data_IF_318179865838
#
_entry.id   IF_318179865838
#
_cell.length_a   1.000
_cell.length_b   1.000
_cell.length_c   1.000
_cell.angle_alpha   90.00
_cell.angle_beta   90.00
_cell.angle_gamma   90.00
#
_symmetry.space_group_name_H-M   'P 1'
#
loop_
_entity.id
_entity.type
_entity.pdbx_description
1 polymer ?
#
# COMPACT_ATOMS: atom_id res chain seq x y z
N UNK A 1 10.02 -8.50 -10.96
CA UNK A 1 9.34 -6.86 -10.96
C UNK A 1 9.26 -5.83 -9.72
N UNK A 2 9.63 -4.57 -10.29
CA UNK A 2 9.78 -3.57 -9.32
C UNK A 2 7.98 -3.09 -9.38
N UNK A 3 7.75 -2.51 -7.44
CA UNK A 3 6.34 -2.06 -7.98
C UNK A 3 7.06 -0.96 -6.25
N UNK A 4 6.11 0.49 -6.63
CA UNK A 4 6.22 1.89 -6.08
C UNK A 4 5.33 1.87 -5.69
N UNK A 5 5.24 2.50 -3.76
CA UNK A 5 4.09 3.01 -3.21
C UNK A 5 4.40 4.11 -2.71
N UNK A 6 3.73 5.03 -2.50
CA UNK A 6 3.40 6.59 -2.09
C UNK A 6 2.37 6.49 -1.31
N UNK A 7 2.96 7.86 0.18
CA UNK A 7 1.59 8.27 1.05
C UNK A 7 1.39 9.96 0.41
N UNK A 8 -0.17 10.21 0.26
CA UNK A 8 0.36 11.69 -0.06
C UNK A 8 -0.05 12.87 1.19
N UNK A 9 0.14 12.08 2.08
CA UNK A 9 0.43 12.75 3.38
C UNK A 9 -0.41 14.30 3.53
N UNK A 10 0.06 15.13 3.86
CA UNK A 10 0.33 16.65 3.22
C UNK A 10 0.74 17.38 2.44
N UNK A 11 1.20 16.70 1.47
CA UNK A 11 2.10 17.17 0.12
C UNK A 11 1.04 18.62 -0.60
N UNK A 12 1.86 19.43 -0.96
CA UNK A 12 1.37 19.70 -2.28
C UNK A 12 1.24 18.87 -3.46
N UNK A 13 0.34 19.59 -4.69
CA UNK A 13 0.56 19.21 -5.85
C UNK A 13 1.87 18.71 -6.28
N UNK A 14 2.44 19.85 -6.66
CA UNK A 14 3.85 20.14 -6.87
C UNK A 14 4.89 19.14 -6.36
N UNK A 15 5.27 19.14 -4.78
CA UNK A 15 5.52 18.08 -4.28
C UNK A 15 5.59 16.24 -4.57
N UNK A 16 4.54 16.24 -4.85
CA UNK A 16 3.57 14.61 -5.10
C UNK A 16 4.26 14.62 -6.11
N UNK A 17 3.57 15.46 -7.20
CA UNK A 17 4.62 15.36 -8.66
C UNK A 17 5.76 14.65 -8.97
N UNK A 18 7.07 15.84 -8.19
CA UNK A 18 8.50 15.64 -7.88
C UNK A 18 8.78 14.09 -7.45
N UNK A 19 8.07 13.82 -6.19
CA UNK A 19 8.49 12.43 -5.94
C UNK A 19 7.78 11.54 -6.87
N UNK A 20 6.72 11.59 -7.51
CA UNK A 20 6.58 10.26 -8.44
C UNK A 20 7.40 10.70 -9.98
N UNK A 21 7.88 11.74 -10.40
CA UNK A 21 8.25 11.68 -11.28
C UNK A 21 10.18 11.65 -11.07
N UNK A 22 10.58 11.74 -9.81
CA UNK A 22 11.98 11.06 -9.39
C UNK A 22 11.83 9.50 -9.54
N UNK A 23 10.67 9.38 -9.56
CA UNK A 23 10.42 7.67 -9.66
C UNK A 23 10.35 6.97 -11.24
N UNK A 24 10.22 8.10 -11.71
CA UNK A 24 9.33 8.03 -13.24
C UNK A 24 8.31 7.26 -13.34
N UNK A 25 7.48 7.73 -12.16
CA UNK A 25 5.96 6.63 -11.84
C UNK A 25 5.20 7.19 -13.03
N UNK A 26 4.37 5.77 -13.96
CA UNK A 26 3.60 6.49 -14.80
C UNK A 26 2.43 6.82 -14.35
N UNK A 27 1.80 6.13 -13.49
CA UNK A 27 0.40 5.53 -13.10
C UNK A 27 0.52 5.59 -11.48
N UNK A 28 -0.58 6.12 -11.00
CA UNK A 28 -0.92 5.88 -9.37
C UNK A 28 -1.78 5.03 -9.03
N UNK A 29 -2.04 3.96 -8.50
CA UNK A 29 -3.07 2.99 -8.26
C UNK A 29 -3.46 3.32 -6.52
N UNK A 30 -4.46 4.36 -6.64
CA UNK A 30 -4.73 4.52 -5.41
C UNK A 30 -5.37 3.56 -4.58
N UNK A 31 -5.24 3.29 -3.44
CA UNK A 31 -5.74 2.12 -2.57
C UNK A 31 -6.40 2.30 -1.41
N UNK A 32 -6.66 3.97 -1.56
CA UNK A 32 -7.58 4.31 -0.30
C UNK A 32 -9.31 4.01 -0.42
N UNK A 33 -9.30 3.33 0.85
CA UNK A 33 -11.03 2.98 1.04
C UNK A 33 -12.04 3.52 0.41
N UNK A 34 -11.78 5.19 1.21
CA UNK A 34 -12.53 6.55 0.35
C UNK A 34 -11.63 7.61 0.41
N UNK A 35 -11.05 7.53 -1.26
CA UNK A 35 -10.32 8.40 -2.07
C UNK A 35 -10.92 9.93 -2.22
N UNK A 36 -11.87 10.20 -1.48
CA UNK A 36 -12.06 11.95 -0.93
C UNK A 36 -11.64 12.66 0.01
N UNK A 37 -10.97 13.80 -0.01
CA UNK A 37 -10.03 14.39 1.07
C UNK A 37 -10.87 15.77 1.41
N UNK A 38 -11.55 16.24 2.27
CA UNK A 38 -11.71 17.85 3.01
C UNK A 38 -10.45 18.56 2.82
N UNK A 39 -9.87 17.94 3.61
CA UNK A 39 -8.84 18.56 4.53
C UNK A 39 -7.60 19.07 3.40
N UNK A 40 -7.23 18.18 2.14
CA UNK A 40 -6.65 17.93 1.00
C UNK A 40 -7.33 17.70 -0.23
N UNK A 41 -8.16 18.80 -0.40
CA UNK A 41 -8.88 18.72 -1.65
C UNK A 41 -8.20 17.82 -2.90
N UNK A 42 -6.95 18.54 -3.12
CA UNK A 42 -6.42 18.20 -4.29
C UNK A 42 -6.04 16.72 -4.66
N UNK A 43 -6.02 15.91 -3.38
CA UNK A 43 -6.12 14.43 -3.43
C UNK A 43 -7.29 13.59 -3.46
N UNK A 44 -8.81 14.90 -3.49
CA UNK A 44 -9.49 13.93 -3.48
C UNK A 44 -9.65 13.33 -5.30
N UNK A 45 -10.62 12.11 -5.41
CA UNK A 45 -10.68 11.76 -6.50
C UNK A 45 -11.03 12.51 -7.34
N UNK A 46 -11.99 13.33 -7.21
CA UNK A 46 -12.85 14.52 -8.02
C UNK A 46 -11.50 15.37 -8.78
N UNK A 47 -10.35 15.71 -7.98
CA UNK A 47 -9.05 16.55 -8.71
C UNK A 47 -7.61 15.85 -9.14
N UNK A 48 -7.57 14.73 -7.85
CA UNK A 48 -6.30 14.17 -8.43
C UNK A 48 -6.23 13.91 -9.94
N UNK A 49 -7.29 12.96 -10.51
CA UNK A 49 -7.16 12.42 -11.87
C UNK A 49 -6.56 13.33 -12.63
N UNK A 50 -7.23 14.31 -12.64
CA UNK A 50 -6.84 15.72 -13.52
C UNK A 50 -5.60 16.24 -13.73
N UNK A 51 -5.12 16.73 -12.85
CA UNK A 51 -3.89 17.33 -12.54
C UNK A 51 -2.75 15.79 -12.65
N UNK A 52 -3.01 14.84 -12.41
CA UNK A 52 -2.14 13.37 -12.62
C UNK A 52 -2.39 13.65 -14.31
N UNK A 53 -3.00 13.66 -14.93
CA UNK A 53 -3.77 13.10 -16.10
C UNK A 53 -2.55 14.50 -16.80
N UNK A 54 -3.06 15.44 -16.46
CA UNK A 54 -2.01 16.66 -17.26
C UNK A 54 -0.45 16.76 -17.26
N UNK A 55 -0.51 16.07 -16.29
CA UNK A 55 1.26 15.56 -15.95
C UNK A 55 1.57 14.18 -16.59
N UNK A 56 0.96 14.03 -17.81
CA UNK A 56 1.12 12.17 -17.80
C UNK A 56 0.77 11.32 -17.09
N UNK A 57 0.43 10.92 -15.74
CA UNK A 57 0.74 9.95 -15.05
C UNK A 57 -1.01 9.52 -14.88
N UNK A 58 -1.28 8.41 -15.44
CA UNK A 58 -2.57 7.42 -15.48
C UNK A 58 -3.07 7.84 -13.50
N UNK A 59 -4.01 7.49 -13.69
CA UNK A 59 -4.99 7.16 -12.18
C UNK A 59 -6.23 6.60 -12.28
N UNK A 60 -5.76 5.36 -11.44
CA UNK A 60 -7.06 4.10 -11.15
C UNK A 60 -7.14 4.02 -9.49
N UNK A 61 -8.51 3.66 -9.39
CA UNK A 61 -9.26 3.63 -7.51
C UNK A 61 -9.08 1.93 -7.91
N UNK A 62 -8.46 1.31 -6.96
CA UNK A 62 -8.17 -0.48 -6.54
C UNK A 62 -9.16 -0.44 -5.20
N UNK A 63 -10.26 -0.38 -5.51
CA UNK A 63 -11.27 -0.77 -3.94
C UNK A 63 -10.92 -1.84 -3.37
N UNK A 64 -10.34 -2.81 -4.02
CA UNK A 64 -10.20 -4.28 -3.44
C UNK A 64 -8.99 -4.22 -2.44
N UNK A 65 -8.05 -3.38 -2.75
CA UNK A 65 -7.02 -3.31 -1.82
C UNK A 65 -7.38 -1.96 -0.70
N UNK A 66 -8.51 -1.44 -0.44
CA UNK A 66 -9.27 -0.49 -0.15
C UNK A 66 -9.12 -0.66 1.86
N UNK A 67 -8.23 0.40 2.39
CA UNK A 67 -8.37 0.17 4.48
C UNK A 67 -9.42 0.12 4.88
N UNK A 68 -9.24 0.39 6.05
CA UNK A 68 -10.41 0.13 6.58
C UNK A 68 -10.98 -1.06 6.90
N UNK A 69 -10.72 -2.04 6.64
CA UNK A 69 -11.35 -3.28 7.02
C UNK A 69 -11.95 -3.94 8.27
N UNK A 70 -13.44 -4.44 8.51
CA UNK A 70 -13.91 -4.75 9.43
C UNK A 70 -13.67 -6.47 10.30
N UNK A 71 -13.96 -6.23 11.66
CA UNK A 71 -13.45 -7.64 11.90
C UNK A 71 -13.73 -9.05 11.27
N UNK A 72 -12.87 -9.90 10.87
CA UNK A 72 -13.42 -11.03 10.09
C UNK A 72 -14.41 -11.93 10.99
N UNK A 73 -15.12 -12.68 10.48
CA UNK A 73 -16.14 -13.13 11.22
C UNK A 73 -15.79 -14.98 10.91
N UNK A 74 -14.80 -15.31 9.91
CA UNK A 74 -14.77 -16.75 9.58
C UNK A 74 -13.13 -16.84 9.68
N UNK A 75 -11.98 -15.84 9.92
CA UNK A 75 -10.54 -16.37 10.29
C UNK A 75 -10.56 -16.62 11.29
N UNK A 76 -9.58 -17.03 12.34
CA UNK A 76 -9.20 -17.82 13.31
C UNK A 76 -8.36 -16.12 13.58
N UNK A 77 -8.61 -15.70 15.11
CA UNK A 77 -7.99 -14.51 15.11
C UNK A 77 -6.50 -15.01 15.54
N UNK A 78 -6.36 -16.30 15.72
CA UNK A 78 -4.52 -16.27 16.02
C UNK A 78 -4.02 -16.31 15.03
N UNK A 79 -4.27 -16.95 13.69
CA UNK A 79 -3.85 -16.39 12.47
C UNK A 79 -3.04 -15.43 12.45
N UNK A 80 -3.32 -14.24 12.80
CA UNK A 80 -3.23 -12.94 12.75
C UNK A 80 -2.80 -11.84 13.59
N UNK A 81 -2.77 -12.86 14.88
CA UNK A 81 -2.71 -13.10 16.39
C UNK A 81 -1.49 -11.81 16.68
N UNK A 82 -0.54 -11.66 16.22
CA UNK A 82 0.43 -11.02 16.42
C UNK A 82 0.70 -9.44 16.28
N UNK A 83 -0.85 -8.94 15.80
CA UNK A 83 -0.77 -7.44 15.49
C UNK A 83 -1.60 -6.92 16.77
N UNK A 84 -1.06 -6.33 17.70
CA UNK A 84 -1.43 -5.45 18.36
C UNK A 84 -2.54 -4.74 18.38
N UNK A 85 -2.33 -3.97 17.23
CA UNK A 85 -3.26 -2.77 16.31
C UNK A 85 -4.37 -3.67 15.70
N UNK A 86 -5.93 -3.23 15.72
CA UNK A 86 -6.92 -3.70 15.64
C UNK A 86 -7.13 -3.89 14.11
N UNK A 87 -7.07 -2.47 13.33
CA UNK A 87 -6.85 -2.13 12.01
C UNK A 87 -6.27 -3.02 11.62
N UNK A 88 -4.73 -3.41 11.56
CA UNK A 88 -3.86 -3.78 11.70
C UNK A 88 -4.04 -5.24 11.12
N UNK A 89 -4.89 -6.04 12.58
CA UNK A 89 -4.88 -7.65 12.72
C UNK A 89 -6.14 -7.36 11.43
N UNK A 90 -7.15 -6.49 11.12
CA UNK A 90 -8.27 -7.20 10.94
C UNK A 90 -8.01 -6.84 9.11
N UNK A 91 -7.17 -6.14 8.87
CA UNK A 91 -6.82 -5.68 7.36
C UNK A 91 -6.07 -7.21 6.82
N UNK A 92 -5.15 -7.61 7.72
CA UNK A 92 -4.75 -8.63 7.82
C UNK A 92 -5.45 -10.48 7.66
N UNK A 93 -6.05 -10.49 8.48
CA UNK A 93 -7.61 -10.95 7.85
C UNK A 93 -8.46 -10.94 6.77
N UNK A 94 -8.13 -9.73 6.06
CA UNK A 94 -8.45 -9.60 5.13
C UNK A 94 -7.58 -10.28 3.23
N UNK A 95 -6.50 -9.82 3.93
CA UNK A 95 -5.51 -10.55 2.95
C UNK A 95 -5.43 -12.04 2.74
N UNK A 96 -6.50 -12.35 3.21
CA UNK A 96 -6.64 -13.81 2.84
C UNK A 96 -7.60 -14.39 2.18
N UNK A 97 -8.79 -12.99 1.54
CA UNK A 97 -9.98 -13.31 1.13
C UNK A 97 -9.20 -13.42 -0.53
N UNK A 98 -10.14 -14.21 -1.16
CA UNK A 98 -10.27 -14.02 -2.55
C UNK A 98 -10.49 -12.63 -3.33
N UNK A 99 -10.93 -11.67 -2.79
CA UNK A 99 -11.96 -10.38 -3.22
C UNK A 99 -9.57 -9.48 -3.14
N UNK A 100 -9.38 -9.99 -2.11
CA UNK A 100 -7.72 -9.03 -1.73
C UNK A 100 -7.19 -9.85 -2.94
N UNK A 101 -6.66 -10.96 -2.98
CA UNK A 101 -6.15 -11.88 -3.97
C UNK A 101 -6.28 -10.99 -5.61
N UNK A 102 -7.63 -11.41 -5.84
CA UNK A 102 -8.18 -10.25 -7.50
C UNK A 102 -7.52 -8.98 -6.84
N UNK A 103 -7.77 -8.56 -6.15
CA UNK A 103 -7.11 -6.71 -5.75
C UNK A 103 -5.30 -6.70 -6.35
N UNK A 104 -4.66 -8.05 -6.17
CA UNK A 104 -3.71 -7.71 -6.13
C UNK A 104 -3.17 -8.09 -7.76
N UNK A 105 -4.23 -8.90 -7.91
CA UNK A 105 -4.02 -9.63 -9.29
C UNK A 105 -4.19 -8.63 -10.35
N UNK A 106 -5.30 -7.61 -9.78
CA UNK A 106 -5.62 -6.46 -10.47
C UNK A 106 -4.32 -5.29 -10.63
N UNK A 107 -3.55 -5.29 -9.23
CA UNK A 107 -2.61 -4.30 -9.26
C UNK A 107 -1.36 -4.90 -10.19
N UNK A 108 -0.89 -5.89 -9.84
CA UNK A 108 0.57 -6.32 -10.60
C UNK A 108 0.12 -6.25 -12.12
N UNK A 109 -0.91 -6.82 -12.51
CA UNK A 109 -1.01 -6.60 -14.18
C UNK A 109 -0.95 -5.18 -15.00
N UNK A 110 -1.67 -4.06 -14.21
CA UNK A 110 -0.21 -3.16 -14.73
C UNK A 110 1.09 -2.61 -14.26
N UNK A 111 1.32 -3.18 -12.65
CA UNK A 111 2.63 -3.07 -12.62
C UNK A 111 3.71 -3.76 -13.29
N UNK A 112 2.73 -4.72 -14.67
CA UNK A 112 4.11 -5.48 -14.66
C UNK A 112 4.05 -5.06 -16.64
N UNK A 113 3.31 -3.93 -16.42
CA UNK A 113 3.74 -2.69 -18.15
C UNK A 113 3.97 -1.97 -18.00
N UNK A 114 3.49 -1.17 -16.65
CA UNK A 114 4.08 0.51 -16.15
C UNK A 114 4.61 0.28 -15.16
N UNK A 115 5.15 1.40 -14.86
CA UNK A 115 6.05 1.87 -13.46
C UNK A 115 4.49 2.56 -12.48
N UNK A 116 4.22 1.54 -11.86
CA UNK A 116 3.34 1.63 -10.70
C UNK A 116 3.22 2.15 -9.67
N UNK A 117 2.52 3.07 -9.01
CA UNK A 117 3.06 3.19 -7.82
C UNK A 117 1.36 3.02 -7.05
N UNK A 118 1.27 2.61 -5.67
CA UNK A 118 -0.24 2.36 -5.39
C UNK A 118 0.15 3.42 -3.89
N UNK A 119 -1.00 4.19 -3.70
CA UNK A 119 -0.91 5.04 -2.89
C UNK A 119 -2.18 5.65 -1.49
N UNK A 120 -1.86 5.53 -0.70
CA UNK A 120 -2.61 5.66 0.55
C UNK A 120 -2.33 7.52 1.15
N UNK A 121 -3.11 7.89 1.96
CA UNK A 121 -3.28 9.03 2.32
C UNK A 121 -1.86 8.98 3.80
N UNK A 122 -1.07 7.87 4.69
CA UNK A 122 -0.70 8.09 5.53
C UNK A 122 1.15 8.09 4.98
N UNK A 123 1.40 9.23 5.59
CA UNK A 123 3.16 9.18 5.07
C UNK A 123 3.90 8.12 4.90
N UNK A 124 4.15 7.81 6.32
CA UNK A 124 4.84 6.60 6.36
C UNK A 124 3.75 5.44 5.87
N UNK A 125 4.80 3.66 4.84
CA UNK A 125 4.31 2.96 4.77
C UNK A 125 3.46 1.98 5.85
N UNK A 126 5.05 1.82 7.04
CA UNK A 126 4.49 1.54 8.48
C UNK A 126 3.36 1.80 9.06
N UNK A 127 2.54 2.70 8.69
CA UNK A 127 1.57 3.62 9.43
C UNK A 127 0.42 3.00 9.07
N UNK A 128 0.26 2.24 7.39
CA UNK A 128 -1.19 1.84 7.05
C UNK A 128 -0.95 0.73 6.03
N UNK A 129 -2.03 0.20 5.67
CA UNK A 129 -2.43 -0.89 5.31
C UNK A 129 -1.77 -1.11 3.82
N UNK A 130 -0.89 -0.85 3.30
CA UNK A 130 0.49 -0.08 2.83
C UNK A 130 1.34 -1.07 3.21
N UNK A 131 1.52 -1.70 4.57
CA UNK A 131 2.59 -2.48 4.62
C UNK A 131 1.99 -3.61 4.29
N UNK A 132 1.04 -3.98 4.62
CA UNK A 132 0.35 -5.62 4.63
C UNK A 132 0.16 -6.11 2.89
N UNK A 133 0.05 -4.99 2.10
CA UNK A 133 -0.01 -4.94 0.79
C UNK A 133 1.19 -5.56 0.09
N UNK A 134 2.28 -4.40 0.94
CA UNK A 134 4.03 -4.38 0.42
C UNK A 134 4.33 -5.92 0.95
N UNK A 135 4.10 -6.67 1.69
CA UNK A 135 4.23 -7.79 2.64
C UNK A 135 3.99 -8.74 1.94
N UNK A 136 2.72 -9.02 1.04
CA UNK A 136 2.38 -9.68 0.12
C UNK A 136 2.80 -9.72 -0.98
N UNK A 137 2.59 -9.14 -1.74
CA UNK A 137 3.55 -8.71 -3.35
C UNK A 137 4.95 -9.03 -2.92
N UNK A 138 5.83 -8.86 -1.86
CA UNK A 138 7.28 -9.29 -1.54
C UNK A 138 7.16 -10.94 -1.45
N UNK A 139 6.39 -11.38 -0.41
CA UNK A 139 6.12 -12.99 -0.80
C UNK A 139 5.98 -13.47 -1.69
N UNK A 140 5.25 -12.81 -2.88
CA UNK A 140 4.98 -13.22 -4.52
C UNK A 140 6.34 -12.83 -5.22
N UNK A 141 7.62 -12.28 -4.49
CA UNK A 141 8.57 -11.89 -5.10
C UNK A 141 8.98 -10.69 -6.10
N UNK A 142 7.91 -9.73 -5.81
CA UNK A 142 8.00 -8.41 -6.25
C UNK A 142 8.73 -7.70 -5.08
N UNK A 143 9.85 -6.75 -6.20
CA UNK A 143 10.62 -5.77 -5.31
C UNK A 143 9.97 -4.38 -4.75
N UNK A 144 9.28 -4.39 -4.14
CA UNK A 144 8.47 -3.13 -3.49
C UNK A 144 9.51 -2.21 -2.76
N UNK A 145 9.39 -1.01 -3.39
CA UNK A 145 10.27 0.28 -3.30
C UNK A 145 8.85 1.27 -2.56
N UNK A 146 10.00 1.95 -1.55
CA UNK A 146 8.56 3.02 -0.86
C UNK A 146 9.41 3.99 -1.25
N UNK A 147 8.19 4.96 -1.97
CA UNK A 147 9.02 6.58 -2.09
C UNK A 147 8.02 7.51 -0.55
N UNK A 148 8.97 7.97 -0.18
CA UNK A 148 9.08 8.35 1.24
C UNK A 148 9.90 10.03 0.79
N UNK A 149 9.09 10.76 1.47
CA UNK A 149 9.92 12.71 1.72
C UNK A 149 10.78 12.67 2.89
N UNK A 150 12.05 12.82 2.47
CA UNK A 150 13.34 12.86 3.54
C UNK A 150 13.21 14.30 3.84
N UNK A 151 14.61 14.63 4.63
CA UNK A 151 14.98 16.06 5.25
C UNK A 151 15.17 16.97 4.16
N UNK A 152 14.78 18.44 4.27
CA UNK A 152 15.34 19.04 3.38
C UNK A 152 14.90 18.74 2.12
N UNK A 153 13.77 18.12 1.90
CA UNK A 153 13.05 18.11 -0.03
C UNK A 153 13.94 17.12 -0.40
N UNK A 154 14.95 16.08 0.31
CA UNK A 154 15.41 14.67 -0.24
C UNK A 154 13.91 13.30 -0.47
N UNK A 155 14.13 12.66 -1.86
CA UNK A 155 12.68 12.01 -1.94
C UNK A 155 13.86 10.83 -1.19
N UNK A 156 13.67 9.93 -0.87
CA UNK A 156 14.28 8.87 0.00
C UNK A 156 13.36 7.40 -0.60
N UNK A 157 13.80 6.33 -1.80
CA UNK A 157 13.40 5.15 -2.20
C UNK A 157 13.71 4.16 -1.32
N UNK A 158 13.37 3.35 -0.66
CA UNK A 158 13.17 2.70 0.59
C UNK A 158 12.80 1.36 -0.01
N UNK A 159 14.09 0.02 -0.11
CA UNK A 159 13.41 -1.09 -0.55
C UNK A 159 12.13 -1.43 0.97
N UNK A 160 11.53 -2.34 0.41
CA UNK A 160 10.79 -3.12 1.41
C UNK A 160 11.76 -4.29 1.76
N UNK A 161 11.38 -4.84 3.23
CA UNK A 161 11.94 -5.73 3.49
C UNK A 161 10.78 -6.67 4.28
N UNK A 162 10.33 -7.75 4.26
CA UNK A 162 9.25 -8.54 5.49
C UNK A 162 10.24 -8.52 6.85
N UNK A 163 9.27 -8.31 7.74
CA UNK A 163 9.89 -8.19 9.43
C UNK A 163 10.02 -6.77 9.22
N UNK A 164 10.39 -6.04 8.66
CA UNK A 164 11.04 -4.83 8.93
C UNK A 164 10.11 -4.12 10.06
N UNK A 165 9.48 -3.92 9.50
CA UNK A 165 8.16 -3.04 10.32
C UNK A 165 7.00 -4.22 10.36
N UNK A 166 6.25 -3.86 12.10
CA UNK A 166 5.15 -4.52 12.37
C UNK A 166 5.76 -6.10 12.99
N UNK A 167 4.21 -6.58 13.01
CA UNK A 167 4.38 -8.16 13.39
C UNK A 167 5.42 -8.54 12.21
N UNK A 168 6.44 -10.10 12.54
CA UNK A 168 7.05 -10.66 11.69
C UNK A 168 6.11 -11.57 10.98
N UNK A 169 5.93 -11.60 9.65
CA UNK A 169 5.24 -12.51 8.93
C UNK A 169 5.67 -13.86 8.72
N UNK A 170 4.94 -15.09 9.16
CA UNK A 170 5.48 -15.74 8.89
C UNK A 170 4.88 -16.86 7.08
N UNK A 171 5.53 -17.03 6.13
CA UNK A 171 4.86 -17.22 4.52
C UNK A 171 4.33 -18.84 4.56
N UNK A 172 2.85 -19.00 4.60
CA UNK A 172 2.52 -19.94 4.24
C UNK A 172 3.34 -20.89 3.17
N UNK A 173 3.31 -22.42 3.02
CA UNK A 173 3.49 -23.01 2.00
C UNK A 173 2.47 -22.42 0.69
N UNK A 174 1.54 -21.83 0.27
CA UNK A 174 0.58 -20.89 -0.33
C UNK A 174 1.60 -19.97 -0.86
N UNK A 175 2.11 -19.11 -0.31
CA UNK A 175 3.14 -17.94 -0.24
C UNK A 175 2.24 -16.93 0.27
N UNK A 176 1.56 -17.38 0.77
CA UNK A 176 0.33 -16.14 2.03
C UNK A 176 1.12 -15.64 3.38
N UNK A 177 1.45 -14.78 3.24
CA UNK A 177 1.53 -14.22 4.66
C UNK A 177 1.01 -14.09 5.54
N UNK A 178 0.90 -14.38 7.15
CA UNK A 178 0.10 -14.41 8.15
C UNK A 178 1.45 -14.13 9.15
N UNK A 179 0.56 -13.79 10.50
CA UNK A 179 1.48 -13.17 11.70
C UNK A 179 0.63 -13.56 12.91
N UNK A 180 1.14 -14.63 13.05
CA UNK A 180 0.68 -15.59 14.64
C UNK A 180 1.56 -14.99 15.75
N UNK A 181 1.06 -14.82 16.73
CA UNK A 181 1.94 -14.39 18.19
C UNK A 181 2.75 -15.55 18.03
N UNK A 182 4.27 -14.73 18.41
CA UNK A 182 5.57 -15.28 18.44
C UNK A 182 4.88 -15.48 20.28
N UNK A 183 5.21 -17.02 20.54
CA UNK A 183 5.68 -16.72 22.10
C UNK A 183 7.00 -16.25 22.70
N UNK A 184 6.65 -15.00 23.78
CA UNK A 184 7.74 -14.00 23.74
C UNK A 184 8.48 -15.41 25.05
N UNK A 185 9.67 -16.04 24.40
CA UNK A 185 10.48 -16.49 25.43
C UNK A 185 10.57 -15.84 26.52
#
# INVERSE_FOLDING_TARGET
MEIYTIGHSTHTEEEFLDMLNHCGIEMVADVRAFPGSHKFPHFSIDHMPGWLGENQIEYKHFRKLGGRRKKSKETDPEINGGWNNRSFHNYADYTLTEEFRQGIDDLTEEASVKRVAYCCSERHPARCHRLLISNWLSAEGWKVKHIIDGNKGEIDVVDHKLGKWGAEPVILESGIPVYPKTDST
#
